data_IF_951793431013
#
_entry.id   IF_951793431013
#
_cell.length_a   1.000
_cell.length_b   1.000
_cell.length_c   1.000
_cell.angle_alpha   90.00
_cell.angle_beta   90.00
_cell.angle_gamma   90.00
#
_symmetry.space_group_name_H-M   'P 1'
#
loop_
_entity.id
_entity.type
_entity.pdbx_description
1 polymer ?
#
# COMPACT_ATOMS: atom_id res chain seq x y z
N UNK A 1 -10.91 17.03 -21.95
CA UNK A 1 -11.34 17.48 -20.86
C UNK A 1 -10.97 15.94 -20.23
N UNK A 2 -10.00 16.05 -19.12
CA UNK A 2 -9.12 15.50 -18.20
C UNK A 2 -9.79 15.71 -16.87
N UNK A 3 -10.11 14.50 -16.58
CA UNK A 3 -10.66 13.72 -14.95
C UNK A 3 -9.26 13.88 -13.89
N UNK A 4 -8.39 12.99 -14.48
CA UNK A 4 -7.31 12.75 -13.47
C UNK A 4 -6.87 13.34 -12.28
N UNK A 5 -6.50 14.18 -12.11
CA UNK A 5 -5.49 14.74 -10.70
C UNK A 5 -5.53 14.28 -9.55
N UNK A 6 -7.59 13.32 -9.76
CA UNK A 6 -7.93 13.54 -8.21
C UNK A 6 -7.87 12.52 -7.78
N UNK A 7 -8.01 11.06 -9.02
CA UNK A 7 -8.13 10.03 -8.81
C UNK A 7 -6.89 8.95 -7.47
N UNK A 8 -5.95 9.19 -7.64
CA UNK A 8 -4.49 8.73 -7.70
C UNK A 8 -4.52 8.59 -5.58
N UNK A 9 -4.48 9.75 -5.32
CA UNK A 9 -4.62 9.98 -3.81
C UNK A 9 -6.26 9.43 -3.18
N UNK A 10 -7.14 9.81 -4.04
CA UNK A 10 -8.49 8.89 -3.33
C UNK A 10 -8.77 7.53 -3.90
N UNK A 11 -7.87 6.88 -5.04
CA UNK A 11 -8.13 5.37 -5.38
C UNK A 11 -6.91 4.75 -3.44
N UNK A 12 -6.10 4.86 -3.40
CA UNK A 12 -5.37 4.23 -2.65
C UNK A 12 -6.57 4.24 -1.47
N UNK A 13 -6.94 5.39 -0.37
CA UNK A 13 -7.94 5.10 -0.32
C UNK A 13 -9.90 5.15 -0.67
N UNK A 14 -9.68 4.41 -1.28
CA UNK A 14 -10.93 4.01 -1.73
C UNK A 14 -10.72 2.30 -2.60
N UNK A 15 -9.30 1.96 -2.60
CA UNK A 15 -9.37 0.33 -2.61
C UNK A 15 -9.57 -0.02 -1.46
N UNK A 16 -9.24 0.61 -0.14
CA UNK A 16 -9.40 -0.20 1.05
C UNK A 16 -11.17 0.00 0.99
N UNK A 17 -11.50 0.43 0.67
CA UNK A 17 -13.40 0.42 1.05
C UNK A 17 -13.83 -0.40 -0.54
N UNK A 18 -13.16 -0.97 -1.16
CA UNK A 18 -13.56 -1.77 -2.08
C UNK A 18 -14.03 -3.23 -1.48
N UNK A 19 -13.65 -3.65 -0.25
CA UNK A 19 -13.46 -5.20 -0.01
C UNK A 19 -14.98 -4.62 1.40
N UNK A 20 -15.76 -4.97 0.93
CA UNK A 20 -17.12 -5.27 1.69
C UNK A 20 -18.12 -4.08 1.39
N UNK A 21 -19.22 -3.46 0.56
CA UNK A 21 -20.26 -3.08 0.35
C UNK A 21 -21.02 -2.82 -0.77
N UNK A 22 -21.64 -4.18 -0.87
CA UNK A 22 -22.83 -4.29 -1.83
C UNK A 22 -23.64 -3.48 -2.05
N UNK A 23 -23.82 -2.14 -0.93
CA UNK A 23 -24.85 -0.82 -0.71
C UNK A 23 -24.53 0.38 -1.03
N UNK A 24 -22.63 0.77 -2.04
CA UNK A 24 -22.47 1.56 -2.02
C UNK A 24 -22.19 1.73 -3.94
N UNK A 25 -23.25 1.20 -4.45
CA UNK A 25 -22.86 0.38 -5.95
C UNK A 25 -23.99 1.56 -6.45
N UNK A 26 -24.97 2.38 -5.68
CA UNK A 26 -26.09 3.08 -6.64
C UNK A 26 -25.65 4.81 -6.19
N UNK A 27 -24.96 5.10 -5.30
CA UNK A 27 -24.31 6.48 -5.68
C UNK A 27 -22.88 6.67 -5.53
N UNK A 28 -22.67 6.70 -6.49
CA UNK A 28 -21.77 7.09 -7.40
C UNK A 28 -20.86 8.64 -6.37
N UNK A 29 -19.64 8.52 -6.50
CA UNK A 29 -18.73 9.36 -5.33
C UNK A 29 -19.08 10.76 -6.16
N UNK A 30 -19.98 11.88 -5.08
CA UNK A 30 -20.55 13.04 -5.60
C UNK A 30 -19.08 13.93 -6.60
N UNK A 31 -19.37 14.47 -7.39
CA UNK A 31 -18.42 15.22 -8.10
C UNK A 31 -17.36 16.23 -7.05
N UNK A 32 -16.30 15.67 -6.85
CA UNK A 32 -15.31 16.45 -6.01
C UNK A 32 -14.77 17.36 -7.18
N UNK A 33 -15.01 19.17 -6.65
CA UNK A 33 -14.84 19.77 -7.31
C UNK A 33 -13.20 20.05 -8.38
N UNK A 34 -12.97 20.51 -9.25
CA UNK A 34 -11.67 20.68 -9.69
C UNK A 34 -10.57 20.91 -8.88
N UNK A 35 -9.39 20.50 -8.84
CA UNK A 35 -8.27 21.45 -8.22
C UNK A 35 -8.23 22.78 -8.47
N UNK A 36 -7.32 23.60 -7.10
CA UNK A 36 -7.14 24.84 -8.03
C UNK A 36 -6.10 25.14 -9.05
N UNK A 37 -5.34 24.03 -9.48
CA UNK A 37 -4.60 23.22 -11.05
C UNK A 37 -5.57 23.67 -11.78
N UNK A 38 -6.30 22.72 -11.61
CA UNK A 38 -7.12 22.21 -12.68
C UNK A 38 -8.02 23.61 -12.92
N UNK A 39 -8.49 23.88 -12.57
CA UNK A 39 -9.16 25.56 -12.49
C UNK A 39 -8.56 26.69 -13.14
N UNK A 40 -7.58 26.61 -12.91
CA UNK A 40 -6.84 27.83 -13.33
C UNK A 40 -5.98 27.52 -14.41
N UNK A 41 -6.31 28.13 -15.93
CA UNK A 41 -5.39 27.65 -16.52
C UNK A 41 -3.59 28.19 -17.13
N UNK A 42 -3.52 29.07 -16.42
CA UNK A 42 -2.19 29.54 -16.16
C UNK A 42 -1.64 28.83 -15.05
N UNK A 43 -2.08 28.42 -14.08
CA UNK A 43 -1.54 27.36 -13.33
C UNK A 43 -1.57 25.80 -13.54
N UNK A 44 -2.41 25.36 -14.52
CA UNK A 44 -2.02 24.04 -15.19
C UNK A 44 -1.16 24.16 -16.23
N UNK A 45 -0.70 25.32 -16.83
CA UNK A 45 0.20 25.39 -17.71
C UNK A 45 1.61 25.05 -17.03
N UNK A 46 1.71 25.67 -15.62
CA UNK A 46 2.87 26.32 -15.22
C UNK A 46 2.98 24.46 -14.37
N UNK A 47 2.21 24.02 -13.99
CA UNK A 47 2.12 22.50 -13.74
C UNK A 47 2.86 21.68 -14.52
N UNK A 48 2.44 22.03 -15.78
CA UNK A 48 2.26 20.44 -16.85
C UNK A 48 3.76 20.94 -17.12
N UNK A 49 4.59 22.58 -17.39
CA UNK A 49 5.78 22.72 -17.61
C UNK A 49 6.78 22.15 -16.52
N UNK A 50 6.68 22.37 -15.39
CA UNK A 50 7.47 21.78 -14.11
C UNK A 50 7.80 20.55 -13.97
N UNK A 51 6.14 19.61 -14.47
CA UNK A 51 6.13 18.03 -14.51
C UNK A 51 7.15 17.55 -15.56
N UNK A 52 7.02 18.37 -16.81
CA UNK A 52 7.84 17.75 -18.05
C UNK A 52 9.45 18.20 -17.75
N UNK A 53 9.72 19.01 -16.24
CA UNK A 53 11.15 19.21 -16.45
C UNK A 53 11.67 18.31 -15.34
N UNK A 54 10.67 18.11 -14.66
CA UNK A 54 11.01 17.53 -13.48
C UNK A 54 11.02 15.49 -13.84
N UNK A 55 10.23 15.02 -14.83
CA UNK A 55 10.25 13.95 -15.55
C UNK A 55 11.46 13.44 -15.98
N UNK A 56 12.03 14.79 -17.01
CA UNK A 56 13.18 14.60 -17.79
C UNK A 56 14.22 14.14 -16.52
N UNK A 57 14.49 15.37 -15.56
CA UNK A 57 15.03 14.97 -14.50
C UNK A 57 15.83 13.77 -13.74
N UNK A 58 14.64 13.20 -13.30
CA UNK A 58 14.17 12.29 -13.05
C UNK A 58 14.93 11.03 -14.21
N UNK A 59 14.12 10.99 -15.00
CA UNK A 59 14.95 9.93 -16.21
C UNK A 59 16.48 10.21 -16.27
N UNK A 60 17.21 11.21 -16.54
CA UNK A 60 18.69 11.23 -16.46
C UNK A 60 19.36 11.15 -15.20
N UNK A 61 18.38 10.95 -14.07
CA UNK A 61 18.66 10.64 -12.89
C UNK A 61 18.42 9.13 -12.31
N UNK A 62 17.55 8.42 -13.14
CA UNK A 62 17.53 6.88 -13.27
C UNK A 62 18.77 6.21 -14.06
N UNK A 63 18.81 6.79 -15.15
CA UNK A 63 19.63 6.41 -16.10
C UNK A 63 21.10 6.18 -15.12
N UNK A 64 21.66 7.34 -14.34
CA UNK A 64 22.48 7.28 -14.24
C UNK A 64 22.72 6.07 -12.70
N UNK A 65 21.76 6.25 -11.91
CA UNK A 65 21.70 5.06 -10.66
C UNK A 65 21.51 3.80 -11.70
N UNK A 66 20.93 3.50 -12.45
CA UNK A 66 21.07 1.88 -13.40
C UNK A 66 22.27 1.92 -13.73
N UNK A 67 23.23 2.84 -14.26
CA UNK A 67 24.52 2.71 -14.53
C UNK A 67 25.94 2.23 -13.43
N UNK A 68 25.61 2.81 -12.08
CA UNK A 68 26.33 1.88 -11.01
C UNK A 68 26.11 0.38 -10.85
N UNK A 69 25.08 -0.05 -11.37
CA UNK A 69 25.34 -1.51 -12.12
C UNK A 69 24.66 -2.88 -10.50
N UNK A 70 24.40 -1.96 -9.69
CA UNK A 70 24.01 -2.75 -8.47
C UNK A 70 22.75 -3.31 -8.35
N UNK A 71 22.27 -4.48 -7.93
CA UNK A 71 21.36 -5.08 -7.85
C UNK A 71 20.16 -3.85 -7.35
N UNK A 72 19.92 -3.33 -6.35
CA UNK A 72 19.63 -2.82 -5.59
C UNK A 72 18.90 -1.39 -6.68
N UNK A 73 20.29 -0.50 -7.23
CA UNK A 73 20.26 1.01 -8.00
C UNK A 73 19.40 -0.12 -9.47
N UNK A 74 19.54 -1.05 -9.90
CA UNK A 74 18.93 -1.31 -11.28
C UNK A 74 17.36 -1.66 -11.11
N UNK A 75 17.06 -1.80 -10.01
CA UNK A 75 15.67 -2.62 -9.36
C UNK A 75 15.01 -1.06 -9.27
N UNK A 76 15.45 0.02 -8.19
CA UNK A 76 14.95 1.02 -8.11
C UNK A 76 14.80 1.34 -9.57
N UNK A 77 15.56 1.69 -10.12
CA UNK A 77 15.49 2.37 -11.64
C UNK A 77 14.74 1.37 -12.56
N UNK A 78 14.47 0.28 -12.46
CA UNK A 78 13.32 -0.20 -14.24
C UNK A 78 12.18 -0.08 -13.03
N UNK A 79 11.93 0.17 -11.44
CA UNK A 79 10.10 0.18 -11.21
C UNK A 79 10.23 1.48 -11.41
N UNK A 80 10.72 2.77 -11.28
CA UNK A 80 10.57 3.82 -11.39
C UNK A 80 10.56 4.44 -12.61
N UNK A 81 10.72 3.52 -13.46
CA UNK A 81 10.82 3.57 -15.57
C UNK A 81 10.16 3.57 -16.24
N UNK A 82 9.58 4.37 -17.28
CA UNK A 82 9.80 6.07 -17.05
C UNK A 82 8.57 6.19 -16.18
N UNK A 83 8.41 7.89 -15.63
CA UNK A 83 7.24 7.97 -15.00
C UNK A 83 5.94 8.35 -15.93
N UNK A 84 6.02 7.79 -16.50
CA UNK A 84 4.57 7.71 -17.78
C UNK A 84 3.25 8.02 -16.88
N UNK A 85 2.40 9.19 -17.04
CA UNK A 85 1.12 9.26 -16.51
C UNK A 85 0.17 9.30 -17.01
N UNK A 86 0.42 8.23 -18.46
CA UNK A 86 -0.83 8.15 -19.25
C UNK A 86 -1.44 6.74 -19.18
N UNK A 87 -2.93 6.80 -18.56
CA UNK A 87 -3.37 5.92 -17.80
C UNK A 87 -3.73 4.81 -18.88
N UNK A 88 -4.03 5.22 -20.47
CA UNK A 88 -4.01 4.49 -21.86
C UNK A 88 -3.13 4.10 -21.89
N UNK A 89 -1.79 4.18 -21.91
CA UNK A 89 -0.50 3.74 -22.44
C UNK A 89 -0.24 2.29 -21.09
N UNK A 90 -0.24 2.77 -19.67
CA UNK A 90 0.21 2.00 -18.61
C UNK A 90 -1.53 0.63 -18.54
N UNK A 91 -2.03 0.76 -19.05
CA UNK A 91 -3.55 -0.02 -18.84
C UNK A 91 -3.06 -1.12 -20.86
N UNK A 92 -2.11 -0.56 -21.29
CA UNK A 92 -2.29 -0.88 -22.68
C UNK A 92 -0.95 -1.71 -22.52
N UNK A 93 -0.21 -1.25 -22.10
CA UNK A 93 1.37 -2.46 -21.95
C UNK A 93 1.57 -3.13 -20.57
N UNK A 94 1.26 -2.40 -19.20
CA UNK A 94 1.52 -3.10 -17.90
C UNK A 94 2.79 -2.06 -17.58
N UNK A 95 2.83 -1.69 -16.37
CA UNK A 95 3.36 -0.96 -15.83
C UNK A 95 4.66 -0.75 -15.78
N UNK A 96 5.46 -1.74 -16.34
CA UNK A 96 7.12 -2.15 -16.09
C UNK A 96 7.14 -3.07 -17.63
N UNK A 97 6.22 -3.07 -18.51
CA UNK A 97 6.48 -4.28 -20.13
C UNK A 97 7.77 -3.55 -20.70
N UNK A 98 8.66 -2.22 -20.60
CA UNK A 98 9.16 -1.55 -21.13
C UNK A 98 10.71 -1.85 -21.65
N UNK A 99 11.22 -2.03 -22.98
CA UNK A 99 12.38 -2.63 -23.22
C UNK A 99 13.33 -1.87 -21.87
N UNK A 100 13.34 -0.48 -21.51
CA UNK A 100 14.73 -0.44 -21.01
C UNK A 100 14.44 -0.66 -19.07
N UNK A 101 13.24 -0.96 -18.70
CA UNK A 101 12.81 -1.24 -17.29
C UNK A 101 13.47 -3.20 -17.22
N UNK A 102 12.54 -3.55 -18.17
CA UNK A 102 12.79 -4.45 -18.30
C UNK A 102 14.71 -5.21 -18.32
N UNK A 103 15.08 -4.33 -19.14
CA UNK A 103 16.43 -4.69 -19.47
C UNK A 103 17.65 -4.84 -17.73
N UNK A 104 16.83 -3.57 -16.86
CA UNK A 104 17.43 -3.05 -15.82
C UNK A 104 17.35 -4.29 -14.73
N UNK A 105 15.48 -4.37 -14.74
CA UNK A 105 15.28 -5.45 -13.96
C UNK A 105 15.87 -7.30 -14.18
N UNK A 106 15.90 -7.16 -15.47
CA UNK A 106 17.02 -8.34 -15.93
C UNK A 106 18.12 -8.77 -15.27
N UNK A 107 18.72 -7.39 -15.44
CA UNK A 107 20.19 -7.05 -14.85
C UNK A 107 20.11 -7.38 -13.15
N UNK A 108 19.43 -6.63 -12.81
CA UNK A 108 19.39 -6.85 -11.20
C UNK A 108 18.95 -8.43 -10.82
N UNK A 109 18.54 -8.81 -11.90
CA UNK A 109 17.71 -10.85 -10.97
C UNK A 109 19.17 -11.75 -11.48
N UNK A 110 20.14 -11.43 -13.09
CA UNK A 110 21.30 -11.76 -13.30
C UNK A 110 22.20 -11.54 -12.02
N UNK A 111 22.56 -11.08 -11.45
CA UNK A 111 23.35 -10.25 -10.47
C UNK A 111 23.07 -10.39 -9.17
N UNK A 112 22.11 -10.63 -8.48
CA UNK A 112 21.55 -10.62 -7.52
C UNK A 112 22.26 -12.13 -7.27
N UNK A 113 22.62 -12.61 -5.84
CA UNK A 113 23.17 -13.14 -5.13
C UNK A 113 22.44 -14.20 -4.02
N UNK A 114 21.51 -13.24 -3.79
CA UNK A 114 20.92 -13.42 -2.74
C UNK A 114 21.15 -12.93 -1.17
N UNK A 115 21.81 -11.76 -0.88
CA UNK A 115 22.31 -11.19 -0.18
C UNK A 115 21.56 -9.87 0.59
N UNK A 116 20.99 -9.36 -0.65
CA UNK A 116 19.92 -8.23 -0.34
C UNK A 116 18.11 -9.01 -0.48
N UNK A 117 17.76 -8.76 0.92
CA UNK A 117 16.23 -9.95 0.80
C UNK A 117 15.19 -8.81 0.73
N UNK A 118 15.50 -7.88 -0.03
CA UNK A 118 14.70 -6.97 -0.45
C UNK A 118 14.90 -7.08 -1.73
N UNK A 119 15.88 -6.98 -2.13
CA UNK A 119 16.19 -7.31 -4.09
C UNK A 119 15.43 -8.71 -4.69
N UNK A 120 15.80 -9.90 -3.72
CA UNK A 120 15.04 -11.12 -4.37
C UNK A 120 13.23 -10.84 -3.65
N UNK A 121 12.78 -10.28 -2.80
CA UNK A 121 11.53 -10.34 -2.56
C UNK A 121 10.70 -9.02 -3.73
N UNK A 122 11.45 -8.19 -4.09
CA UNK A 122 10.88 -7.27 -5.40
C UNK A 122 11.05 -7.74 -6.58
N UNK A 123 11.71 -8.17 -6.89
CA UNK A 123 12.21 -9.07 -8.00
C UNK A 123 10.88 -10.50 -8.14
N UNK A 124 10.29 -10.89 -7.18
CA UNK A 124 9.12 -11.48 -7.24
C UNK A 124 8.20 -11.05 -8.46
N UNK A 125 7.90 -9.59 -7.63
CA UNK A 125 6.51 -8.95 -8.54
C UNK A 125 7.08 -8.28 -10.12
N UNK A 126 8.55 -7.85 -9.38
CA UNK A 126 9.46 -6.54 -10.84
C UNK A 126 9.53 -7.52 -12.44
N UNK A 127 9.77 -8.54 -11.78
CA UNK A 127 9.99 -10.02 -13.52
C UNK A 127 8.63 -10.11 -13.76
N UNK A 128 7.05 -10.60 -13.25
CA UNK A 128 5.92 -10.86 -13.68
C UNK A 128 5.79 -9.31 -14.38
N UNK A 129 5.50 -8.45 -13.68
CA UNK A 129 4.99 -7.09 -14.79
C UNK A 129 6.14 -6.05 -15.49
N UNK A 130 7.28 -6.60 -15.41
CA UNK A 130 8.27 -6.36 -16.77
C UNK A 130 8.48 -7.30 -18.02
N UNK A 131 8.06 -8.38 -17.50
CA UNK A 131 7.92 -9.78 -18.65
C UNK A 131 9.63 -9.73 -18.55
N UNK A 132 10.40 -9.69 -17.68
CA UNK A 132 11.69 -10.27 -17.36
C UNK A 132 11.77 -11.63 -17.32
N UNK A 133 12.85 -12.07 -17.64
CA UNK A 133 13.23 -13.59 -17.57
C UNK A 133 13.47 -14.40 -16.45
N UNK A 134 12.82 -14.14 -15.19
CA UNK A 134 12.97 -14.39 -14.23
C UNK A 134 12.63 -16.02 -13.44
N UNK A 135 13.52 -16.73 -12.78
CA UNK A 135 13.27 -18.27 -12.66
C UNK A 135 12.34 -17.63 -10.66
N UNK A 136 10.92 -17.42 -10.84
CA UNK A 136 10.49 -17.06 -9.55
C UNK A 136 10.28 -18.49 -8.44
N UNK A 137 10.70 -19.37 -9.50
CA UNK A 137 10.83 -20.74 -8.22
C UNK A 137 12.29 -20.55 -7.29
N UNK A 138 13.35 -20.28 -8.14
CA UNK A 138 14.76 -19.93 -7.06
C UNK A 138 14.88 -18.50 -6.58
N UNK A 139 13.88 -17.50 -6.85
CA UNK A 139 13.61 -16.50 -6.53
C UNK A 139 12.93 -16.84 -4.73
N UNK A 140 11.61 -17.41 -4.50
CA UNK A 140 10.70 -17.77 -3.84
C UNK A 140 11.77 -18.73 -3.19
N UNK A 141 12.34 -19.17 -3.20
CA UNK A 141 13.44 -20.64 -2.59
C UNK A 141 14.35 -19.59 -1.40
N UNK A 142 14.69 -18.33 -2.38
CA UNK A 142 15.66 -17.10 -1.58
C UNK A 142 15.06 -16.73 -0.53
N UNK A 143 13.79 -15.93 -0.93
CA UNK A 143 13.26 -15.49 0.14
C UNK A 143 13.03 -16.32 1.18
N UNK A 144 12.09 -17.80 0.92
CA UNK A 144 12.02 -18.61 2.14
C UNK A 144 13.20 -18.61 2.83
N UNK A 145 14.22 -18.66 2.26
CA UNK A 145 15.39 -19.20 3.29
C UNK A 145 16.24 -18.05 3.68
N UNK A 146 16.10 -16.93 3.56
CA UNK A 146 16.37 -15.85 4.33
C UNK A 146 15.26 -15.37 5.42
N UNK A 147 13.84 -15.61 5.06
CA UNK A 147 13.10 -15.22 6.25
C UNK A 147 12.13 -16.55 6.18
N UNK A 148 12.49 -17.70 6.72
CA UNK A 148 11.44 -18.60 6.90
C UNK A 148 10.11 -18.89 7.80
N UNK A 149 10.48 -17.69 8.25
CA UNK A 149 9.13 -17.40 9.59
C UNK A 149 8.26 -16.37 9.24
N UNK A 150 8.18 -16.09 7.92
CA UNK A 150 7.47 -14.84 7.29
C UNK A 150 6.28 -15.93 6.89
N UNK A 151 5.00 -15.74 7.29
CA UNK A 151 4.16 -15.68 6.54
C UNK A 151 3.78 -14.90 5.33
N UNK A 152 4.11 -13.61 5.10
CA UNK A 152 3.82 -13.13 3.67
C UNK A 152 4.78 -13.89 2.76
N UNK A 153 5.78 -14.02 2.87
CA UNK A 153 6.62 -14.89 1.99
C UNK A 153 5.98 -16.48 1.79
N UNK A 154 5.68 -16.96 2.50
CA UNK A 154 4.83 -18.27 2.94
C UNK A 154 3.81 -18.19 1.93
N UNK A 155 2.54 -17.47 1.89
CA UNK A 155 1.59 -17.31 0.83
C UNK A 155 1.55 -16.65 -0.13
N UNK A 156 2.65 -15.79 -0.52
CA UNK A 156 3.20 -15.84 -2.11
C UNK A 156 3.76 -17.30 -2.90
N UNK A 157 4.72 -17.85 -1.59
CA UNK A 157 4.59 -19.80 -2.24
C UNK A 157 3.74 -20.34 -2.32
N UNK A 158 2.32 -20.22 -1.87
CA UNK A 158 1.22 -20.45 -1.35
C UNK A 158 0.17 -20.27 -3.19
N UNK A 159 0.38 -18.96 -3.45
CA UNK A 159 0.17 -19.04 -4.75
C UNK A 159 0.88 -19.13 -5.93
N UNK A 160 1.46 -19.28 -5.75
CA UNK A 160 2.93 -19.68 -7.37
C UNK A 160 2.80 -20.97 -7.15
N UNK A 161 2.56 -22.12 -5.90
CA UNK A 161 2.02 -23.42 -5.92
C UNK A 161 0.92 -23.32 -7.24
N UNK A 162 0.16 -22.66 -6.36
CA UNK A 162 -1.60 -22.64 -6.96
C UNK A 162 -2.00 -22.61 -8.31
N UNK A 163 -0.95 -21.64 -8.84
CA UNK A 163 -0.86 -21.22 -10.22
C UNK A 163 -0.12 -22.34 -10.80
N UNK A 164 0.65 -22.62 -10.25
CA UNK A 164 1.54 -24.27 -10.99
C UNK A 164 0.43 -25.43 -10.72
N UNK A 165 -0.50 -25.68 -10.25
CA UNK A 165 -1.50 -26.66 -10.09
C UNK A 165 -0.74 -27.76 -9.23
N UNK A 166 -0.24 -27.14 -8.09
CA UNK A 166 0.58 -28.37 -7.65
C UNK A 166 -0.10 -28.28 -5.67
N UNK A 167 -0.92 -28.86 -5.74
CA UNK A 167 -1.73 -28.80 -4.25
C UNK A 167 -1.30 -29.74 -3.10
N UNK A 168 -0.31 -30.57 -3.31
CA UNK A 168 0.46 -30.71 -2.75
C UNK A 168 1.42 -29.43 -1.78
N UNK A 169 2.03 -29.03 -2.52
CA UNK A 169 3.39 -28.02 -2.30
C UNK A 169 2.24 -26.39 -1.92
N UNK A 170 1.02 -26.31 -2.69
CA UNK A 170 0.38 -25.31 -1.78
C UNK A 170 -0.36 -25.57 -0.80
N UNK A 171 -0.75 -27.05 -0.20
CA UNK A 171 -1.07 -27.49 1.00
C UNK A 171 -0.13 -27.26 1.69
N UNK A 172 1.00 -27.43 1.91
CA UNK A 172 2.21 -27.45 2.15
C UNK A 172 2.98 -25.88 2.80
N UNK A 173 2.88 -25.21 2.07
CA UNK A 173 3.08 -23.82 2.37
C UNK A 173 2.06 -23.01 3.29
N UNK A 174 0.79 -23.47 2.95
CA UNK A 174 -0.67 -22.94 3.51
C UNK A 174 -0.77 -23.11 4.74
N UNK A 175 0.09 -24.52 5.24
CA UNK A 175 0.15 -25.24 6.68
C UNK A 175 1.15 -24.25 7.51
N UNK A 176 2.41 -24.10 6.45
CA UNK A 176 3.64 -23.73 7.07
C UNK A 176 3.55 -21.97 7.50
N UNK A 177 2.70 -21.30 6.59
CA UNK A 177 1.78 -19.99 6.71
C UNK A 177 0.99 -19.94 8.12
N UNK A 178 0.17 -20.80 8.65
CA UNK A 178 -0.22 -20.53 9.80
C UNK A 178 0.63 -21.35 11.09
N UNK A 179 1.59 -21.77 11.37
CA UNK A 179 2.81 -22.08 11.84
C UNK A 179 4.09 -21.02 11.27
N UNK A 180 3.68 -19.93 11.18
CA UNK A 180 4.72 -18.56 10.99
C UNK A 180 4.97 -17.96 12.24
N UNK A 181 5.74 -17.12 12.62
CA UNK A 181 6.04 -16.41 13.31
C UNK A 181 6.17 -15.15 13.70
N UNK A 182 5.84 -14.82 12.33
CA UNK A 182 5.48 -13.46 12.01
C UNK A 182 5.02 -12.86 10.69
N UNK A 183 4.75 -11.75 10.11
CA UNK A 183 4.27 -11.25 9.13
C UNK A 183 4.42 -10.00 8.82
N UNK A 184 5.72 -9.71 8.18
CA UNK A 184 6.30 -8.81 7.44
C UNK A 184 6.32 -8.10 6.36
N UNK A 185 5.83 -7.83 6.01
CA UNK A 185 5.77 -6.49 4.52
C UNK A 185 6.61 -5.92 4.04
N UNK A 186 7.67 -6.17 3.47
CA UNK A 186 9.04 -5.72 2.75
C UNK A 186 7.79 -4.17 1.45
N UNK A 187 6.92 -4.17 2.02
CA UNK A 187 6.17 -3.31 1.17
C UNK A 187 6.68 -1.03 1.42
N UNK A 188 6.86 -1.18 2.92
CA UNK A 188 7.49 0.25 3.48
C UNK A 188 9.12 0.15 2.83
N UNK A 189 9.78 -1.05 2.88
CA UNK A 189 11.37 -0.85 2.70
C UNK A 189 11.20 -0.32 0.83
N UNK A 190 10.51 -0.93 0.23
CA UNK A 190 10.78 -0.58 -1.15
C UNK A 190 9.97 1.20 -1.05
N UNK A 191 8.95 1.08 -0.68
CA UNK A 191 8.56 2.52 -0.84
C UNK A 191 9.79 3.61 -0.19
N UNK A 192 10.91 3.24 0.94
CA UNK A 192 11.69 3.71 1.35
C UNK A 192 12.94 4.10 0.33
N UNK A 193 12.94 3.02 -0.76
CA UNK A 193 14.16 3.32 -1.48
C UNK A 193 13.70 3.75 -2.53
N UNK A 194 12.47 3.45 -3.27
CA UNK A 194 12.26 4.15 -4.56
C UNK A 194 12.12 5.89 -3.78
N UNK A 195 11.61 6.44 -2.53
CA UNK A 195 11.90 7.45 -2.02
C UNK A 195 12.97 8.33 -2.27
N UNK A 196 13.64 7.37 -1.49
CA UNK A 196 15.26 7.82 -1.59
C UNK A 196 16.06 7.90 -2.93
N UNK A 197 15.59 7.61 -3.90
CA UNK A 197 16.29 7.69 -5.49
C UNK A 197 15.71 8.76 -5.75
N UNK A 198 14.24 8.59 -5.67
CA UNK A 198 13.19 10.56 -6.38
C UNK A 198 14.22 11.59 -5.71
N UNK A 199 14.42 11.49 -4.27
CA UNK A 199 14.64 12.72 -3.28
C UNK A 199 15.89 13.30 -3.66
N UNK A 200 16.99 12.17 -4.32
CA UNK A 200 18.46 12.69 -4.94
C UNK A 200 17.96 13.14 -6.04
N UNK A 201 17.10 12.99 -6.87
CA UNK A 201 17.16 13.61 -8.31
C UNK A 201 17.39 15.06 -8.22
N UNK A 202 17.67 15.80 -9.08
CA UNK A 202 17.92 17.18 -9.39
C UNK A 202 15.97 17.56 -9.57
N UNK A 203 15.48 18.43 -8.64
CA UNK A 203 14.02 18.78 -9.57
C UNK A 203 14.32 20.45 -9.96
N UNK A 204 13.39 20.80 -10.53
CA UNK A 204 13.33 22.12 -11.25
C UNK A 204 12.74 23.36 -9.79
N UNK A 205 13.33 24.52 -10.16
CA UNK A 205 12.10 25.37 -8.49
C UNK A 205 10.62 25.18 -9.15
N UNK A 206 10.10 25.18 -7.81
CA UNK A 206 8.75 25.42 -8.18
C UNK A 206 8.52 27.15 -7.42
N UNK A 207 7.73 27.17 -8.49
CA UNK A 207 7.27 28.60 -8.08
C UNK A 207 6.21 28.47 -6.96
N UNK A 208 6.37 29.54 -5.84
CA UNK A 208 5.39 29.58 -4.97
C UNK A 208 4.20 29.89 -4.72
N UNK A 209 3.25 30.01 -6.17
CA UNK A 209 1.86 30.11 -6.09
C UNK A 209 1.43 28.85 -6.70
N UNK A 210 2.46 28.22 -7.66
CA UNK A 210 2.13 26.70 -7.56
C UNK A 210 2.76 25.77 -6.96
N UNK A 211 3.48 26.06 -5.96
CA UNK A 211 3.84 25.18 -4.68
C UNK A 211 2.83 25.31 -3.71
N UNK A 212 2.04 26.15 -3.70
CA UNK A 212 1.17 26.79 -2.63
C UNK A 212 -0.48 25.98 -3.45
N UNK A 213 -0.54 26.10 -4.84
CA UNK A 213 -1.80 25.53 -5.15
C UNK A 213 -1.45 24.07 -5.29
N UNK A 214 -0.60 23.90 -5.40
CA UNK A 214 0.07 21.93 -5.20
C UNK A 214 -0.52 21.40 -4.02
N UNK A 215 0.00 22.13 -3.11
CA UNK A 215 0.18 22.17 -1.75
C UNK A 215 -1.79 22.04 -1.33
N UNK A 216 -2.34 22.99 -1.78
CA UNK A 216 -3.86 23.08 -1.28
C UNK A 216 -4.06 21.19 -2.26
N UNK A 217 -3.68 21.69 -3.19
CA UNK A 217 -4.55 20.22 -3.83
C UNK A 217 -4.42 18.62 -3.41
N UNK A 218 -2.88 18.34 -2.99
CA UNK A 218 -2.34 17.56 -1.89
C UNK A 218 -3.30 17.82 -0.63
N UNK A 219 -3.58 18.64 -0.08
CA UNK A 219 -3.77 19.13 1.03
C UNK A 219 -3.07 19.14 1.76
N UNK A 220 -1.96 19.71 1.92
CA UNK A 220 -0.57 19.49 2.95
C UNK A 220 -0.58 20.34 4.15
N UNK A 221 -1.63 21.28 4.21
CA UNK A 221 -1.85 22.33 4.86
C UNK A 221 -0.71 23.51 4.90
N UNK A 222 0.05 23.34 3.89
CA UNK A 222 1.17 23.95 3.76
C UNK A 222 1.51 23.87 2.16
N UNK A 223 2.68 24.97 1.33
CA UNK A 223 3.11 24.51 0.03
C UNK A 223 3.75 23.05 -0.61
N UNK A 224 3.50 22.82 -1.09
CA UNK A 224 4.30 21.80 -1.87
C UNK A 224 5.88 21.40 -2.14
N UNK A 225 6.55 20.97 -1.96
CA UNK A 225 7.93 20.87 -2.16
C UNK A 225 8.34 19.76 -3.51
N UNK A 226 9.22 19.74 -4.20
CA UNK A 226 9.55 18.69 -4.88
C UNK A 226 9.54 17.36 -4.52
N UNK A 227 10.00 17.02 -2.88
CA UNK A 227 10.26 16.02 -2.21
C UNK A 227 8.54 15.50 -2.30
N UNK A 228 7.29 16.75 -1.98
CA UNK A 228 6.41 16.09 -1.41
C UNK A 228 5.59 15.31 -3.10
N UNK A 229 5.96 15.68 -4.14
CA UNK A 229 5.55 15.26 -5.31
C UNK A 229 6.92 13.76 -5.75
N UNK A 230 7.67 13.79 -5.52
CA UNK A 230 8.18 12.11 -5.21
C UNK A 230 7.38 11.16 -4.30
N UNK A 231 7.58 11.81 -3.04
CA UNK A 231 6.06 10.93 -2.55
C UNK A 231 4.81 10.64 -2.59
N UNK A 232 4.68 11.22 -3.33
CA UNK A 232 3.35 10.50 -4.12
C UNK A 232 3.34 9.92 -5.58
N UNK A 233 4.49 10.17 -5.66
CA UNK A 233 4.58 8.82 -6.96
C UNK A 233 4.92 7.62 -6.68
N UNK A 234 5.78 7.62 -5.22
CA UNK A 234 6.00 6.34 -4.46
C UNK A 234 4.78 5.62 -4.06
N UNK A 235 4.10 6.61 -3.40
CA UNK A 235 2.62 6.06 -2.14
C UNK A 235 2.31 5.62 -3.76
N UNK A 236 1.69 6.59 -4.74
CA UNK A 236 0.54 5.80 -6.13
C UNK A 236 1.61 4.22 -6.58
N UNK A 237 2.71 4.05 -6.46
CA UNK A 237 3.43 2.87 -7.03
C UNK A 237 3.04 1.62 -5.94
N UNK A 238 3.68 1.95 -4.57
CA UNK A 238 3.48 1.08 -3.44
C UNK A 238 1.83 0.57 -3.36
N UNK A 239 1.02 1.28 -3.40
CA UNK A 239 -0.39 0.48 -3.48
C UNK A 239 -0.79 -0.55 -4.28
N UNK A 240 -0.03 -0.57 -5.78
CA UNK A 240 0.00 -1.27 -6.90
C UNK A 240 0.44 -2.90 -6.81
N UNK A 241 1.53 -2.88 -5.70
CA UNK A 241 2.02 -3.86 -5.08
C UNK A 241 1.27 -4.23 -4.07
N UNK A 242 0.95 -3.56 -2.82
CA UNK A 242 0.24 -4.26 -2.00
C UNK A 242 -0.93 -5.49 -1.84
N UNK A 243 -1.99 -5.07 -2.72
CA UNK A 243 -3.42 -5.70 -2.77
C UNK A 243 -2.97 -7.27 -3.21
N UNK A 244 -2.22 -7.90 -3.97
CA UNK A 244 -2.08 -9.22 -4.12
C UNK A 244 -1.67 -10.27 -3.59
N UNK A 245 -0.97 -9.69 -2.27
CA UNK A 245 -0.49 -9.98 -1.29
C UNK A 245 -1.48 -11.11 -0.24
N UNK A 246 -2.79 -10.24 -0.25
CA UNK A 246 -4.20 -10.56 0.76
C UNK A 246 -4.91 -11.44 -0.68
N UNK A 247 -4.49 -11.98 -1.73
CA UNK A 247 -5.43 -12.71 -2.45
C UNK A 247 -5.62 -14.40 -2.37
N UNK A 248 -4.97 -14.56 -1.83
CA UNK A 248 -4.76 -16.55 -1.14
C UNK A 248 -6.05 -16.03 0.36
N UNK A 249 -5.65 -15.29 0.99
CA UNK A 249 -6.70 -14.80 2.23
C UNK A 249 -8.14 -14.87 1.93
N UNK A 250 -8.07 -13.91 0.91
CA UNK A 250 -9.29 -13.66 0.28
C UNK A 250 -10.21 -15.09 -0.23
N UNK A 251 -9.26 -15.70 -1.23
CA UNK A 251 -10.14 -16.78 -1.92
C UNK A 251 -10.47 -17.71 -0.61
N UNK A 252 -9.29 -18.40 0.52
CA UNK A 252 -9.47 -19.35 1.25
C UNK A 252 -9.94 -19.40 2.70
N UNK A 253 -10.02 -17.70 2.81
CA UNK A 253 -10.58 -17.34 4.14
C UNK A 253 -11.83 -16.80 4.21
N UNK A 254 -12.65 -16.34 3.13
CA UNK A 254 -13.97 -15.56 3.37
C UNK A 254 -14.67 -16.65 2.74
N UNK A 255 -15.05 -17.83 2.69
CA UNK A 255 -16.37 -18.55 2.59
C UNK A 255 -16.90 -18.29 3.53
N UNK A 256 -18.01 -18.02 3.33
CA UNK A 256 -19.47 -17.30 4.64
C UNK A 256 -19.24 -18.20 5.81
N UNK A 257 -19.42 -17.76 7.38
CA UNK A 257 -19.05 -18.26 7.96
C UNK A 257 -20.15 -19.64 8.48
N UNK A 258 -19.11 -20.89 8.78
CA UNK A 258 -20.22 -22.13 8.38
C UNK A 258 -19.64 -23.05 7.52
N UNK A 259 -19.19 -22.43 6.34
CA UNK A 259 -18.52 -22.89 5.34
C UNK A 259 -16.91 -23.46 5.19
N UNK A 260 -16.59 -22.81 5.96
CA UNK A 260 -14.95 -22.87 6.29
C UNK A 260 -14.64 -24.22 7.26
N UNK A 261 -13.62 -25.59 6.77
CA UNK A 261 -13.82 -26.58 7.84
C UNK A 261 -12.82 -25.95 8.76
N UNK A 262 -13.04 -26.94 9.95
CA UNK A 262 -12.34 -26.15 11.26
C UNK A 262 -10.95 -25.95 11.49
N UNK A 263 -10.23 -26.99 11.33
CA UNK A 263 -8.68 -26.82 10.44
C UNK A 263 -8.07 -25.62 9.47
N UNK A 264 -9.23 -25.28 8.61
CA UNK A 264 -8.95 -24.25 7.55
C UNK A 264 -9.14 -23.15 8.29
N UNK A 265 -10.42 -22.76 9.23
CA UNK A 265 -10.56 -21.70 9.89
C UNK A 265 -9.52 -21.60 10.51
N UNK A 266 -8.84 -22.62 11.78
CA UNK A 266 -7.71 -22.41 12.66
C UNK A 266 -6.38 -21.62 12.02
N UNK A 267 -6.63 -22.06 10.84
CA UNK A 267 -5.08 -21.78 10.09
C UNK A 267 -5.02 -20.29 9.49
N UNK A 268 -6.60 -19.77 8.87
CA UNK A 268 -6.90 -18.72 8.62
C UNK A 268 -6.68 -17.89 9.99
N UNK A 269 -7.01 -17.99 11.23
CA UNK A 269 -7.11 -17.16 12.11
C UNK A 269 -5.45 -17.07 12.44
N UNK A 270 -4.92 -18.16 12.59
CA UNK A 270 -3.73 -17.89 13.13
C UNK A 270 -2.39 -16.55 12.05
N UNK A 271 -2.95 -16.89 10.55
CA UNK A 271 -2.68 -15.83 9.61
C UNK A 271 -2.94 -14.98 9.97
N UNK A 272 -4.57 -14.57 10.30
CA UNK A 272 -4.93 -13.68 10.57
C UNK A 272 -4.61 -12.66 11.72
N UNK A 273 -3.98 -13.98 12.65
CA UNK A 273 -3.29 -12.61 14.25
C UNK A 273 -2.15 -12.01 13.75
N UNK A 274 -1.56 -12.47 13.36
CA UNK A 274 -0.28 -12.09 12.69
C UNK A 274 -0.36 -11.01 11.74
N UNK A 275 -1.39 -10.90 10.37
CA UNK A 275 -1.84 -9.61 9.73
C UNK A 275 -2.12 -8.59 10.65
N UNK A 276 -2.59 -8.76 11.66
CA UNK A 276 -3.03 -8.15 12.66
C UNK A 276 -2.29 -7.14 13.14
N UNK A 277 -1.58 -7.96 13.66
CA UNK A 277 -0.05 -7.13 14.31
C UNK A 277 0.68 -6.35 13.64
N UNK A 278 0.68 -6.38 12.43
CA UNK A 278 1.52 -5.97 11.19
C UNK A 278 1.26 -4.83 11.37
N UNK A 279 1.72 -3.41 11.69
CA UNK A 279 1.45 -1.94 11.39
C UNK A 279 2.08 -1.47 10.02
N UNK A 280 2.69 -2.48 9.06
CA UNK A 280 3.10 -1.44 8.21
C UNK A 280 2.50 -1.21 7.17
N UNK A 281 1.56 -1.58 7.35
CA UNK A 281 0.08 -1.09 6.26
C UNK A 281 -1.22 -0.91 7.34
N UNK A 282 -2.25 -0.20 6.53
CA UNK A 282 -3.80 -0.04 7.17
C UNK A 282 -4.50 -1.43 6.83
N UNK A 283 -4.00 -1.85 5.38
CA UNK A 283 -5.20 -3.03 4.77
C UNK A 283 -5.15 -4.33 5.87
N UNK A 284 -3.77 -4.52 6.45
CA UNK A 284 -3.73 -6.08 6.87
C UNK A 284 -4.57 -6.00 7.98
N UNK A 285 -4.36 -4.81 8.88
CA UNK A 285 -5.60 -4.47 10.15
C UNK A 285 -7.09 -4.59 9.72
N UNK A 286 -7.04 -3.75 8.96
CA UNK A 286 -8.23 -3.90 8.69
C UNK A 286 -9.08 -4.69 8.01
N UNK A 287 -8.74 -5.39 7.79
CA UNK A 287 -9.24 -7.50 6.80
C UNK A 287 -9.36 -8.17 8.28
N UNK A 288 -7.86 -8.09 8.83
CA UNK A 288 -7.99 -9.73 9.99
C UNK A 288 -9.02 -9.21 11.21
N UNK A 289 -8.78 -8.15 12.08
CA UNK A 289 -9.62 -7.51 12.83
C UNK A 289 -10.71 -8.29 12.70
N UNK A 290 -11.49 -7.56 12.35
CA UNK A 290 -13.26 -7.79 11.62
C UNK A 290 -13.37 -9.69 11.94
N UNK A 291 -12.65 -10.57 11.47
CA UNK A 291 -12.53 -11.89 10.79
C UNK A 291 -12.27 -12.33 12.58
N UNK A 292 -11.42 -11.62 13.14
CA UNK A 292 -10.70 -12.52 14.62
C UNK A 292 -11.85 -12.46 15.44
N UNK A 293 -12.28 -10.97 15.09
CA UNK A 293 -14.11 -10.77 16.38
C UNK A 293 -14.81 -12.10 15.88
N UNK A 294 -15.24 -11.87 14.57
CA UNK A 294 -16.14 -13.08 14.37
C UNK A 294 -15.77 -14.49 14.06
N UNK A 295 -14.76 -14.59 14.28
CA UNK A 295 -13.89 -16.12 15.04
C UNK A 295 -13.44 -16.40 16.04
N UNK A 296 -13.70 -15.64 16.81
CA UNK A 296 -13.25 -15.92 18.44
C UNK A 296 -13.72 -17.21 18.94
N UNK A 297 -13.23 -18.06 19.88
CA UNK A 297 -13.44 -19.30 20.23
C UNK A 297 -14.45 -19.04 21.61
N UNK A 298 -14.16 -18.17 22.35
CA UNK A 298 -14.62 -17.38 23.70
C UNK A 298 -14.89 -16.01 23.85
N UNK A 299 -15.58 -15.75 24.90
CA UNK A 299 -15.65 -14.46 25.34
C UNK A 299 -14.41 -13.44 24.97
N UNK A 300 -13.51 -14.35 25.88
CA UNK A 300 -12.14 -13.72 25.92
C UNK A 300 -11.48 -13.19 24.91
N UNK A 301 -11.52 -14.22 24.30
CA UNK A 301 -10.83 -13.97 22.97
C UNK A 301 -11.46 -13.07 22.22
N UNK A 302 -12.92 -12.61 21.87
CA UNK A 302 -13.37 -12.09 21.25
C UNK A 302 -13.11 -10.72 22.13
N UNK A 303 -13.04 -10.58 23.42
CA UNK A 303 -13.11 -9.09 24.04
C UNK A 303 -11.65 -8.52 23.80
N UNK A 304 -10.98 -9.50 23.42
CA UNK A 304 -9.20 -8.97 23.35
C UNK A 304 -9.09 -8.10 21.50
N UNK A 305 -9.72 -9.26 20.81
CA UNK A 305 -9.85 -8.68 19.63
C UNK A 305 -10.83 -7.36 18.90
N UNK A 306 -12.02 -7.63 20.02
CA UNK A 306 -12.80 -6.65 19.83
C UNK A 306 -11.98 -4.85 20.23
N UNK A 307 -11.17 -5.24 21.47
CA UNK A 307 -10.26 -4.45 21.94
C UNK A 307 -8.99 -3.51 20.97
N UNK A 308 -8.50 -4.50 20.53
CA UNK A 308 -7.64 -4.62 19.17
C UNK A 308 -8.22 -3.67 18.17
N UNK A 309 -9.80 -3.96 17.08
CA UNK A 309 -10.49 -3.22 16.52
C UNK A 309 -10.81 -2.55 17.15
N UNK A 310 -11.42 -1.52 18.41
CA UNK A 310 -11.87 -0.73 18.54
C UNK A 310 -10.14 0.42 18.64
N UNK A 311 -8.96 0.09 19.03
CA UNK A 311 -7.85 0.82 18.99
C UNK A 311 -7.47 1.03 17.71
N UNK A 312 -7.28 0.21 16.68
CA UNK A 312 -7.35 0.22 15.17
C UNK A 312 -8.08 1.33 14.86
N UNK A 313 -9.30 1.05 15.21
CA UNK A 313 -10.00 1.83 13.97
C UNK A 313 -10.34 3.49 14.84
N UNK A 314 -10.14 3.69 15.79
CA UNK A 314 -9.52 5.44 16.26
C UNK A 314 -8.52 5.62 15.77
N UNK A 315 -7.36 5.24 15.55
CA UNK A 315 -6.23 5.57 14.96
C UNK A 315 -6.79 5.90 13.40
N UNK A 316 -7.26 5.08 12.92
CA UNK A 316 -7.76 5.22 11.55
C UNK A 316 -9.06 6.03 11.19
N UNK A 317 -10.04 5.96 11.69
CA UNK A 317 -10.71 7.13 11.70
C UNK A 317 -10.35 8.71 12.09
N UNK A 318 -9.90 8.70 13.11
CA UNK A 318 -8.80 9.96 13.88
C UNK A 318 -8.18 10.68 12.93
N UNK A 319 -7.38 9.63 11.96
CA UNK A 319 -6.44 10.16 10.77
C UNK A 319 -7.12 10.44 9.65
N UNK A 320 -8.00 9.49 9.63
CA UNK A 320 -9.07 10.25 8.14
C UNK A 320 -9.68 11.36 7.99
N UNK A 321 -10.23 11.58 9.51
CA UNK A 321 -10.66 12.76 9.87
C UNK A 321 -9.64 14.19 9.77
N UNK A 322 -9.01 13.64 9.87
CA UNK A 322 -7.09 15.15 9.53
C UNK A 322 -6.93 15.16 7.97
N UNK A 323 -7.05 14.29 7.21
CA UNK A 323 -8.00 14.22 5.57
C UNK A 323 -9.06 14.99 5.01
N UNK A 324 -9.65 15.08 6.44
CA UNK A 324 -11.42 15.69 5.63
C UNK A 324 -11.20 17.49 6.26
N UNK A 325 -10.47 17.65 6.88
CA UNK A 325 -10.29 19.22 7.38
C UNK A 325 -10.01 19.97 5.87
N UNK A 326 -10.48 21.25 5.51
CA UNK A 326 -10.13 22.19 4.66
C UNK A 326 -8.69 22.25 4.49
N UNK A 327 -8.28 22.22 3.60
CA UNK A 327 -6.93 22.48 3.97
C UNK A 327 -6.18 23.19 3.81
N UNK A 328 -6.22 24.46 4.59
CA UNK A 328 -6.04 25.36 5.91
C UNK A 328 -5.89 25.03 7.23
N UNK A 329 -6.66 24.16 7.49
CA UNK A 329 -6.96 23.85 8.66
C UNK A 329 -6.24 22.53 8.71
N UNK A 330 -6.05 21.28 7.70
CA UNK A 330 -5.30 20.24 7.87
C UNK A 330 -3.86 20.74 8.32
N UNK A 331 -3.59 19.90 8.67
CA UNK A 331 -1.73 19.85 9.16
C UNK A 331 -1.31 18.02 9.19
N UNK A 332 -0.27 18.39 8.22
CA UNK A 332 0.31 17.14 8.08
C UNK A 332 1.82 17.55 8.26
N UNK A 333 2.80 16.77 8.76
CA UNK A 333 3.81 16.70 9.65
C UNK A 333 4.53 16.67 7.73
N UNK A 334 5.62 17.28 7.89
CA UNK A 334 6.62 17.45 6.52
C UNK A 334 7.24 16.37 6.67
N UNK A 335 7.46 15.55 7.35
CA UNK A 335 8.23 13.74 7.33
C UNK A 335 7.34 13.09 7.42
N UNK A 336 5.77 12.89 7.53
CA UNK A 336 4.80 11.91 7.54
C UNK A 336 4.87 10.84 6.68
N UNK A 337 5.09 11.26 4.98
CA UNK A 337 5.23 9.85 4.07
C UNK A 337 6.68 9.11 4.40
N UNK A 338 7.82 10.02 4.75
CA UNK A 338 9.11 9.68 5.05
C UNK A 338 9.04 8.53 6.27
N UNK A 339 8.01 8.97 7.24
CA UNK A 339 7.69 7.66 8.25
C UNK A 339 6.74 6.86 8.12
N UNK A 340 6.09 7.15 7.13
CA UNK A 340 5.25 5.97 6.25
C UNK A 340 6.39 4.71 5.91
N UNK A 341 7.24 5.68 4.98
CA UNK A 341 7.99 4.70 4.51
C UNK A 341 8.47 3.48 5.33
N UNK A 342 9.28 4.50 6.36
CA UNK A 342 10.26 4.04 7.49
C UNK A 342 9.37 3.22 8.47
N UNK A 343 8.69 3.58 9.11
CA UNK A 343 7.51 2.73 10.25
C UNK A 343 6.41 2.56 10.08
N UNK A 344 5.62 2.68 9.24
CA UNK A 344 4.84 1.75 8.35
C UNK A 344 3.36 2.97 8.92
N UNK A 345 2.51 3.03 7.77
CA UNK A 345 1.03 3.36 7.98
C UNK A 345 0.32 3.87 8.95
N UNK A 346 0.53 3.06 10.14
CA UNK A 346 -0.79 3.14 11.33
C UNK A 346 0.78 3.74 12.08
N UNK A 347 2.14 3.78 11.98
CA UNK A 347 2.67 4.65 13.11
C UNK A 347 2.98 5.81 12.79
N UNK A 348 3.01 6.28 11.37
CA UNK A 348 2.63 7.64 10.72
C UNK A 348 1.53 8.08 10.94
N UNK A 349 -0.12 7.76 11.24
CA UNK A 349 -0.53 7.88 11.73
C UNK A 349 -0.84 8.39 13.00
N UNK A 350 -0.12 7.41 14.06
CA UNK A 350 -0.09 8.25 15.59
C UNK A 350 0.65 9.03 15.52
N UNK A 351 1.73 9.36 14.92
CA UNK A 351 2.43 10.20 15.18
C UNK A 351 2.06 11.84 14.40
N UNK A 352 1.40 11.89 13.42
CA UNK A 352 0.45 12.60 12.84
C UNK A 352 -0.81 13.18 14.19
N UNK A 353 -1.18 12.01 14.88
CA UNK A 353 -2.60 12.40 15.61
C UNK A 353 -2.01 13.24 16.74
N UNK A 354 -0.38 12.86 17.48
CA UNK A 354 0.05 13.37 18.54
C UNK A 354 0.88 14.73 18.23
N UNK A 355 1.12 14.63 17.23
CA UNK A 355 1.81 16.61 16.36
C UNK A 355 0.01 17.40 16.33
N UNK A 356 -1.01 16.85 16.35
CA UNK A 356 -2.05 17.56 16.28
C UNK A 356 -3.07 17.52 17.79
N UNK A 357 -2.25 17.10 18.46
CA UNK A 357 -3.17 16.92 20.34
C UNK A 357 -4.08 16.34 20.18
N UNK A 358 -4.30 15.28 19.30
CA UNK A 358 -5.65 14.06 19.03
C UNK A 358 -4.86 13.02 19.98
N UNK A 359 -5.44 12.45 20.79
CA UNK A 359 -4.84 11.13 21.55
C UNK A 359 -4.79 9.72 20.67
N UNK A 360 -3.91 9.22 20.86
CA UNK A 360 -3.78 8.14 19.82
C UNK A 360 -4.17 6.86 20.72
N UNK A 361 -5.10 6.98 21.54
CA UNK A 361 -5.43 5.65 22.47
C UNK A 361 -7.84 6.44 22.16
N UNK A 362 -8.40 5.47 22.24
CA UNK A 362 -9.39 5.87 21.70
C UNK A 362 -10.06 6.50 23.42
N UNK A 363 -11.08 7.36 23.45
CA UNK A 363 -11.53 7.19 24.45
C UNK A 363 -12.29 6.40 25.52
N UNK A 364 -12.92 6.01 26.24
CA UNK A 364 -13.29 5.30 27.42
C UNK A 364 -14.99 5.34 26.72
N UNK A 365 -15.42 4.04 26.87
CA UNK A 365 -16.79 4.16 25.78
C UNK A 365 -16.63 4.89 23.93
N UNK A 366 -15.59 5.03 23.74
CA UNK A 366 -15.67 5.59 22.23
C UNK A 366 -16.23 4.23 21.21
N UNK A 367 -17.01 4.46 20.22
CA UNK A 367 -17.32 3.41 19.01
C UNK A 367 -16.99 4.35 17.53
N UNK A 368 -16.41 3.07 16.93
CA UNK A 368 -15.87 3.85 15.31
C UNK A 368 -17.68 4.43 14.85
N UNK A 369 -17.31 5.22 13.76
CA UNK A 369 -18.50 5.56 13.03
C UNK A 369 -18.69 5.13 12.11
N UNK A 370 -17.52 3.84 11.00
CA UNK A 370 -17.68 2.84 10.66
C UNK A 370 -18.73 1.61 11.23
N UNK A 371 -20.01 1.08 10.18
CA UNK A 371 -21.56 0.67 11.04
C UNK A 371 -20.71 -0.93 10.68
N UNK A 372 -20.02 -1.47 10.39
CA UNK A 372 -19.21 -2.81 10.08
C UNK A 372 -18.67 -2.96 11.76
N UNK A 373 -17.50 -2.14 12.08
CA UNK A 373 -16.64 -1.95 13.41
C UNK A 373 -18.10 -2.11 14.25
N UNK A 374 -18.86 -0.78 14.52
CA UNK A 374 -19.14 -0.74 15.59
C UNK A 374 -19.95 -1.92 15.78
N UNK A 375 -20.58 -2.57 14.49
CA UNK A 375 -21.37 -3.77 14.95
C UNK A 375 -20.63 -5.06 15.44
N UNK A 376 -19.36 -5.25 15.16
CA UNK A 376 -18.66 -6.45 15.65
C UNK A 376 -18.47 -5.22 17.35
N UNK A 377 -18.17 -4.81 17.56
CA UNK A 377 -17.89 -4.10 18.85
C UNK A 377 -19.13 -4.18 19.78
N UNK A 378 -20.27 -4.01 19.42
CA UNK A 378 -21.51 -3.85 20.27
C UNK A 378 -22.31 -5.23 20.15
N UNK A 379 -21.87 -5.87 19.50
CA UNK A 379 -22.97 -7.26 19.32
C UNK A 379 -24.19 -6.75 18.42
N UNK A 380 -24.10 -5.63 17.52
CA UNK A 380 -25.51 -5.38 16.71
C UNK A 380 -25.61 -5.89 16.07
N UNK A 381 -26.46 -5.99 14.65
CA UNK A 381 -26.99 -6.01 13.32
C UNK A 381 -26.33 -4.79 12.96
N UNK A 382 -25.58 -5.05 12.00
CA UNK A 382 -25.41 -4.14 10.69
C UNK A 382 -26.86 -3.81 9.94
N UNK A 383 -27.19 -2.21 9.75
CA UNK A 383 -28.39 -1.91 9.32
C UNK A 383 -28.29 -2.62 7.91
N UNK A 384 -29.31 -3.19 7.17
CA UNK A 384 -29.38 -3.03 5.78
C UNK A 384 -29.57 -2.05 5.34
N UNK A 385 -28.85 -1.35 4.45
CA UNK A 385 -29.55 -0.57 4.06
C UNK A 385 -30.25 -0.82 3.02
N UNK A 386 -31.76 -0.35 2.84
CA UNK A 386 -32.29 -0.92 1.80
C UNK A 386 -32.72 0.03 0.91
#
# INVERSE_FOLDING_TARGET
MRKAGKMSVWLAVMATMWVSSSAMAQEGPRPVPPGRIESDPRLARAAEAWHRAWRANVEDHLRAVAARGTPRDLLAAGWLWPMETDEATLAARGSLSRPQARAWIQAAYDDARGDDPLVDWVLLDACATSGAACDRQRLLARVIAGDPGNAETLLLAYQDAVERKDAVAAEAYWQSAGRASHYRSRINEVGALMASVLHASPSPELDPTLAAAMGEDLGLGRSATSKDLGDVVVMALNVAIALPALQPLQQRCTARVGRVPAEARRVCKQIYALLAADGSTLIGPSFALPRLVEWADGEDERAAARERLRRFAWIYEAGLRQYLLPANARRLPVDHMERMFRDGELAAMRYQLQLNGIATEPPAGWLPDNPEYRALLTGASVPVAR
#
